data_IF_969228929336
#
_entry.id   IF_969228929336
#
_cell.length_a   1.000
_cell.length_b   1.000
_cell.length_c   1.000
_cell.angle_alpha   90.00
_cell.angle_beta   90.00
_cell.angle_gamma   90.00
#
_symmetry.space_group_name_H-M   'P 1'
#
loop_
_entity.id
_entity.type
_entity.pdbx_description
1 polymer ?
#
# COMPACT_ATOMS: atom_id res chain seq x y z
N UNK A 1 30.35 -33.87 -9.29
CA UNK A 1 29.28 -34.33 -10.42
C UNK A 1 28.17 -34.43 -8.67
N UNK A 2 27.86 -33.17 -8.57
CA UNK A 2 27.33 -32.71 -7.09
C UNK A 2 25.53 -32.97 -7.47
N UNK A 3 24.84 -34.45 -6.45
CA UNK A 3 24.06 -34.68 -6.33
C UNK A 3 23.12 -33.76 -5.88
N UNK A 4 21.77 -33.03 -7.07
CA UNK A 4 21.16 -31.66 -5.96
C UNK A 4 20.26 -33.25 -5.22
N UNK A 5 19.90 -32.77 -3.77
CA UNK A 5 18.63 -33.53 -3.19
C UNK A 5 17.52 -33.20 -3.68
N UNK A 6 16.91 -34.44 -3.68
CA UNK A 6 15.36 -34.03 -4.12
C UNK A 6 14.45 -32.97 -3.12
N UNK A 7 13.07 -32.07 -3.16
CA UNK A 7 12.38 -32.08 -2.88
C UNK A 7 11.79 -31.75 -1.44
N UNK A 8 12.86 -30.70 -0.73
CA UNK A 8 12.41 -30.31 0.32
C UNK A 8 10.69 -29.60 0.79
N UNK A 9 9.99 -30.98 0.45
CA UNK A 9 8.22 -30.42 1.22
C UNK A 9 8.54 -29.78 2.37
N UNK A 10 7.99 -28.54 2.51
CA UNK A 10 7.82 -27.72 3.56
C UNK A 10 6.71 -27.92 4.19
N UNK A 11 6.38 -28.71 4.89
CA UNK A 11 4.69 -29.01 5.76
C UNK A 11 4.43 -28.36 6.54
N UNK A 12 3.38 -27.49 6.36
CA UNK A 12 2.25 -26.72 7.41
C UNK A 12 1.15 -27.38 7.73
N UNK A 13 1.48 -26.99 9.47
CA UNK A 13 -0.15 -27.60 9.69
C UNK A 13 -1.18 -26.71 9.46
N UNK A 14 -2.52 -27.01 9.90
CA UNK A 14 -3.92 -26.71 9.56
C UNK A 14 -3.83 -25.12 10.43
N UNK A 15 -3.45 -25.33 11.65
CA UNK A 15 -3.58 -24.26 12.80
C UNK A 15 -2.46 -23.29 11.90
N UNK A 16 -1.34 -23.41 11.38
CA UNK A 16 -0.66 -22.31 10.69
C UNK A 16 -1.38 -21.71 9.89
N UNK A 17 -1.43 -22.59 8.45
CA UNK A 17 -2.92 -22.21 7.29
C UNK A 17 -3.97 -21.20 8.13
N UNK A 18 -4.97 -22.05 9.08
CA UNK A 18 -5.68 -20.94 9.83
C UNK A 18 -5.30 -19.55 10.39
N UNK A 19 -4.53 -19.61 11.05
CA UNK A 19 -3.72 -18.58 11.79
C UNK A 19 -3.35 -17.34 10.64
N UNK A 20 -2.90 -18.18 9.56
CA UNK A 20 -2.63 -16.97 8.71
C UNK A 20 -4.05 -16.80 7.74
N UNK A 21 -4.98 -17.30 7.42
CA UNK A 21 -5.71 -16.97 7.20
C UNK A 21 -6.51 -15.43 8.34
N UNK A 22 -6.64 -15.92 9.20
CA UNK A 22 -6.99 -15.03 10.17
C UNK A 22 -5.87 -13.39 10.29
N UNK A 23 -4.84 -13.98 10.24
CA UNK A 23 -4.24 -12.93 10.29
C UNK A 23 -4.06 -11.53 8.85
N UNK A 24 -4.78 -12.70 7.71
CA UNK A 24 -5.20 -11.87 6.24
C UNK A 24 -6.04 -10.66 6.52
N UNK A 25 -6.77 -11.20 7.39
CA UNK A 25 -8.20 -10.29 7.39
C UNK A 25 -7.93 -8.93 8.23
N UNK A 26 -6.74 -9.05 8.52
CA UNK A 26 -6.25 -7.74 9.44
C UNK A 26 -4.93 -7.31 8.70
N UNK A 27 -4.58 -7.51 7.92
CA UNK A 27 -3.36 -7.01 7.34
C UNK A 27 -3.28 -6.80 5.99
N UNK A 28 -2.55 -5.67 5.63
CA UNK A 28 -2.30 -4.33 4.78
C UNK A 28 -1.23 -4.64 4.17
N UNK A 29 -0.64 -5.41 2.93
CA UNK A 29 0.54 -4.48 1.99
C UNK A 29 0.29 -2.97 1.92
N UNK A 30 1.43 -2.43 2.31
CA UNK A 30 1.85 -1.18 2.00
C UNK A 30 2.81 -1.03 1.24
N UNK A 31 2.98 -0.01 0.06
CA UNK A 31 3.89 0.63 -0.33
C UNK A 31 4.36 2.22 -0.35
N UNK A 32 5.44 2.67 -0.13
CA UNK A 32 5.69 3.89 -0.44
C UNK A 32 6.08 4.26 -1.74
N UNK A 33 5.24 4.92 -2.29
CA UNK A 33 5.81 5.47 -4.10
C UNK A 33 7.18 6.45 -3.68
N UNK A 34 8.15 6.26 -2.97
CA UNK A 34 9.26 7.29 -2.92
C UNK A 34 10.65 6.36 -3.18
N UNK A 35 11.58 6.96 -3.76
CA UNK A 35 13.12 5.88 -3.80
C UNK A 35 13.67 6.20 -2.00
N UNK A 36 12.65 6.91 -1.21
CA UNK A 36 13.55 7.27 0.40
C UNK A 36 13.03 6.40 1.57
N UNK A 37 13.79 6.02 1.80
CA UNK A 37 13.65 5.36 3.37
C UNK A 37 12.97 6.08 4.28
N UNK A 38 12.05 5.37 5.26
CA UNK A 38 11.54 5.67 5.98
C UNK A 38 11.94 4.44 7.37
N UNK A 39 11.95 4.96 8.66
CA UNK A 39 12.01 3.78 10.02
C UNK A 39 10.78 3.16 10.31
N UNK A 40 10.98 1.88 9.92
CA UNK A 40 9.46 1.39 10.51
C UNK A 40 8.89 2.29 11.81
N UNK A 41 9.49 1.95 12.83
CA UNK A 41 8.74 2.52 13.95
C UNK A 41 8.06 3.73 13.75
N UNK A 42 8.82 4.93 12.71
CA UNK A 42 8.12 6.31 12.33
C UNK A 42 7.21 5.85 11.58
N UNK A 43 7.16 5.23 10.78
CA UNK A 43 5.77 4.89 9.31
C UNK A 43 5.23 4.14 10.73
N UNK A 44 5.41 3.40 11.62
CA UNK A 44 4.22 2.80 12.60
C UNK A 44 3.23 4.16 13.35
N UNK A 45 4.07 4.93 13.73
CA UNK A 45 3.64 5.63 14.84
C UNK A 45 2.71 6.90 14.28
N UNK A 46 3.26 7.38 12.53
CA UNK A 46 2.64 8.04 11.90
C UNK A 46 1.30 7.91 11.08
N UNK A 47 0.96 6.21 10.95
CA UNK A 47 -0.14 5.05 10.35
C UNK A 47 -1.06 4.94 12.02
N UNK A 48 -1.05 4.94 13.07
CA UNK A 48 -1.59 4.69 14.51
C UNK A 48 -1.99 6.47 14.63
N UNK A 49 -1.36 7.32 14.10
CA UNK A 49 -1.71 8.83 14.10
C UNK A 49 -2.81 9.06 12.95
N UNK A 50 -2.62 9.02 11.86
CA UNK A 50 -2.94 9.16 11.22
C UNK A 50 -4.57 8.25 10.29
N UNK A 51 -4.68 7.09 10.98
CA UNK A 51 -5.62 6.38 10.96
C UNK A 51 -6.33 5.95 12.34
N UNK A 52 -6.32 6.83 13.57
CA UNK A 52 -6.62 7.63 14.92
C UNK A 52 -7.05 5.66 15.35
N UNK A 53 -5.71 4.48 15.32
CA UNK A 53 -6.14 3.73 15.62
C UNK A 53 -6.05 3.34 17.05
N UNK A 54 -6.57 3.02 17.41
CA UNK A 54 -6.75 2.35 19.12
C UNK A 54 -6.61 0.57 18.94
N UNK A 55 -5.21 0.55 19.29
CA UNK A 55 -4.72 -1.06 19.68
C UNK A 55 -3.36 -0.84 19.26
N UNK A 56 -2.95 -2.36 18.86
CA UNK A 56 -1.69 -2.48 18.40
C UNK A 56 -1.57 -2.58 17.12
N UNK A 57 -0.65 -1.71 16.54
CA UNK A 57 -0.12 -1.92 15.11
C UNK A 57 1.02 -2.79 14.74
N UNK A 58 1.40 -3.64 14.22
CA UNK A 58 2.87 -4.46 13.73
C UNK A 58 2.60 -3.85 11.94
N UNK A 59 4.44 -3.05 12.26
CA UNK A 59 4.64 -2.74 10.74
C UNK A 59 5.89 -4.05 10.53
N UNK A 60 6.21 -4.51 9.37
CA UNK A 60 7.45 -5.39 9.20
C UNK A 60 7.57 -4.97 7.59
N UNK A 61 9.08 -5.11 7.21
CA UNK A 61 9.43 -4.09 6.19
C UNK A 61 10.17 -5.95 5.26
N UNK A 62 9.22 -5.71 4.32
CA UNK A 62 8.90 -6.61 2.99
C UNK A 62 10.19 -6.59 1.81
N UNK A 63 10.05 -5.25 1.87
CA UNK A 63 11.25 -4.80 0.86
C UNK A 63 11.69 -3.37 0.98
N UNK A 64 12.50 -2.72 0.63
CA UNK A 64 13.29 -1.27 0.53
C UNK A 64 11.60 0.07 0.94
N UNK A 65 10.93 -0.22 -0.03
CA UNK A 65 9.49 0.63 0.36
C UNK A 65 8.72 -0.32 0.30
N UNK A 66 8.09 -1.61 0.55
CA UNK A 66 7.12 -2.69 1.15
C UNK A 66 7.11 -2.83 2.28
N UNK A 67 6.04 -2.41 3.28
CA UNK A 67 5.77 -2.90 3.92
C UNK A 67 4.22 -3.92 4.11
N UNK A 68 4.53 -4.41 5.47
CA UNK A 68 3.14 -5.76 5.97
C UNK A 68 3.00 -4.91 7.16
N UNK A 69 1.38 -4.35 7.19
CA UNK A 69 0.69 -3.69 7.88
C UNK A 69 -0.41 -4.52 8.76
N UNK A 70 -0.23 -4.65 9.53
CA UNK A 70 -1.15 -5.56 10.67
C UNK A 70 -1.49 -5.02 11.76
N UNK A 71 -3.17 -4.74 11.68
CA UNK A 71 -3.80 -3.79 12.17
C UNK A 71 -4.54 -4.32 13.00
N UNK A 72 -5.33 -3.61 13.97
CA UNK A 72 -5.84 -4.91 15.23
C UNK A 72 -7.46 -5.19 15.04
N UNK A 73 -7.79 -4.50 14.05
CA UNK A 73 -9.31 -5.51 13.29
C UNK A 73 -9.47 -5.12 12.04
N UNK A 74 -10.62 -5.56 11.36
CA UNK A 74 -10.96 -5.36 9.90
C UNK A 74 -11.48 -4.09 9.61
N UNK A 75 -12.19 -3.76 10.51
CA UNK A 75 -12.76 -1.96 10.25
C UNK A 75 -11.31 -1.11 10.11
N UNK A 76 -10.78 -1.51 11.07
CA UNK A 76 -9.48 -0.18 11.02
C UNK A 76 -8.66 -0.34 9.60
N UNK A 77 -8.93 -1.90 9.09
CA UNK A 77 -8.18 -2.12 7.62
C UNK A 77 -9.02 -1.53 6.77
N UNK A 78 -10.41 -1.97 6.89
CA UNK A 78 -11.42 -1.42 5.40
C UNK A 78 -11.26 0.09 5.33
N UNK A 79 -11.47 0.93 6.89
CA UNK A 79 -11.31 2.19 6.76
C UNK A 79 -10.02 2.86 6.31
N UNK A 80 -8.67 2.27 6.42
CA UNK A 80 -7.51 2.48 6.11
C UNK A 80 -7.22 2.92 4.72
N UNK A 81 -8.03 1.50 4.16
CA UNK A 81 -8.21 0.67 2.81
C UNK A 81 -8.75 1.75 1.92
N UNK A 82 -10.52 2.29 2.10
CA UNK A 82 -11.12 3.26 1.37
C UNK A 82 -10.16 4.67 0.86
N UNK A 83 -9.01 5.41 1.82
CA UNK A 83 -8.59 6.11 1.69
C UNK A 83 -7.46 6.05 1.37
N UNK A 84 -6.95 5.23 0.74
CA UNK A 84 -5.95 5.17 -0.26
C UNK A 84 -5.89 5.55 -1.78
N UNK A 85 -4.68 6.64 -1.71
CA UNK A 85 -3.44 6.15 -0.96
C UNK A 85 -3.30 7.98 -0.12
N UNK A 86 -2.34 7.00 0.99
CA UNK A 86 -2.22 8.18 1.86
C UNK A 86 -0.81 9.13 2.10
N UNK A 87 -0.89 10.33 2.22
CA UNK A 87 0.22 11.02 2.43
C UNK A 87 0.90 10.69 3.76
N UNK A 88 1.86 10.34 4.07
CA UNK A 88 2.67 9.98 4.92
C UNK A 88 3.99 10.57 4.33
N UNK A 89 4.10 12.04 5.58
CA UNK A 89 5.51 12.58 5.59
C UNK A 89 5.82 13.06 4.01
N UNK A 90 4.93 13.70 3.75
CA UNK A 90 4.58 14.48 1.85
C UNK A 90 5.21 12.98 1.00
N UNK A 91 5.38 11.95 1.28
CA UNK A 91 5.36 10.59 0.50
C UNK A 91 4.00 9.77 0.54
N UNK A 92 3.81 9.33 -0.67
CA UNK A 92 2.57 8.58 -1.07
C UNK A 92 2.39 7.44 -0.47
N UNK A 93 1.50 6.56 0.05
CA UNK A 93 1.64 4.98 0.65
C UNK A 93 0.24 4.82 -0.05
N UNK A 94 0.56 4.00 -1.23
CA UNK A 94 -0.65 3.08 -1.70
C UNK A 94 -0.82 2.12 -0.49
N UNK A 95 -2.12 1.37 -0.35
CA UNK A 95 -2.13 0.12 0.07
C UNK A 95 -3.09 -0.82 -0.70
N UNK A 96 -2.89 -2.11 -0.16
CA UNK A 96 -3.90 -3.35 -0.62
C UNK A 96 -3.67 -3.99 0.52
N UNK A 97 -5.24 -5.13 0.22
CA UNK A 97 -5.30 -5.94 1.37
C UNK A 97 -4.11 -7.25 1.04
N UNK A 98 -3.45 -7.60 2.47
CA UNK A 98 -3.01 -9.03 2.08
C UNK A 98 -3.61 -10.37 1.66
N UNK A 99 -3.45 -11.04 0.70
CA UNK A 99 -4.13 -12.25 0.59
C UNK A 99 -3.37 -13.41 0.58
N UNK A 100 -3.06 -14.70 0.76
CA UNK A 100 -2.41 -15.33 0.55
C UNK A 100 -2.30 -16.09 -0.45
N UNK A 101 -3.08 -15.60 -1.78
CA UNK A 101 -2.62 -15.99 -3.25
C UNK A 101 -2.63 -14.64 -3.48
N UNK A 102 -0.85 -13.80 -3.27
CA UNK A 102 -0.81 -12.78 -4.26
C UNK A 102 0.36 -13.14 -5.44
N UNK A 103 -1.01 -12.60 -6.72
CA UNK A 103 -0.38 -12.69 -7.64
C UNK A 103 0.98 -12.44 -8.28
N UNK A 104 2.00 -12.13 -9.03
CA UNK A 104 3.05 -10.94 -9.59
C UNK A 104 2.14 -9.87 -10.14
N UNK A 105 0.59 -9.93 -10.05
CA UNK A 105 -0.18 -9.11 -11.26
C UNK A 105 -0.84 -7.90 -9.21
N UNK A 106 -0.78 -8.49 -8.54
CA UNK A 106 -1.26 -8.00 -7.53
C UNK A 106 0.30 -6.90 -7.27
N UNK A 107 1.14 -7.72 -7.17
CA UNK A 107 2.64 -6.71 -6.80
C UNK A 107 2.71 -5.62 -7.82
N UNK A 108 2.37 -5.80 -9.13
CA UNK A 108 2.35 -4.62 -9.36
C UNK A 108 1.12 -3.61 -9.49
N UNK A 109 0.11 -3.94 -8.95
CA UNK A 109 -1.05 -2.63 -8.77
C UNK A 109 -0.71 -2.12 -7.66
N UNK A 110 0.45 -2.60 -6.79
CA UNK A 110 0.69 -1.31 -5.92
C UNK A 110 1.46 -0.15 -6.03
N UNK A 111 2.24 -0.63 -7.49
CA UNK A 111 2.96 0.94 -8.19
C UNK A 111 1.88 1.60 -8.77
N UNK A 112 0.83 1.18 -8.97
CA UNK A 112 0.06 2.17 -9.79
C UNK A 112 -1.03 2.61 -8.54
N UNK A 113 -1.31 4.20 -7.68
CA UNK A 113 -2.32 4.10 -7.56
C UNK A 113 -3.24 5.75 -8.17
N UNK A 114 -5.00 5.42 -7.99
CA UNK A 114 -5.18 7.00 -8.80
C UNK A 114 -5.54 7.80 -7.76
N UNK A 115 -5.22 9.05 -7.89
CA UNK A 115 -5.40 9.38 -6.74
C UNK A 115 -6.10 11.28 -7.27
N UNK A 116 -7.21 11.71 -6.55
CA UNK A 116 -7.09 13.08 -7.09
C UNK A 116 -6.66 14.18 -6.88
N UNK A 117 -6.56 15.06 -7.81
CA UNK A 117 -5.61 16.31 -7.83
C UNK A 117 -6.28 17.47 -8.30
N UNK A 118 -6.34 18.67 -6.79
CA UNK A 118 -7.09 19.30 -6.79
C UNK A 118 -6.12 20.37 -7.53
N UNK A 119 -6.46 21.53 -7.91
CA UNK A 119 -5.36 22.52 -8.50
C UNK A 119 -6.43 24.27 -8.26
N UNK A 120 -5.17 24.79 -7.62
CA UNK A 120 -5.95 26.22 -6.71
C UNK A 120 -5.07 26.98 -7.22
N UNK A 121 -5.76 28.57 -7.82
CA UNK A 121 -5.36 29.43 -8.01
C UNK A 121 -5.05 29.67 -9.62
N UNK A 122 -6.08 28.43 -10.38
CA UNK A 122 -6.49 28.35 -11.79
C UNK A 122 -7.40 29.59 -12.03
N UNK A 123 -6.87 30.35 -13.02
CA UNK A 123 -8.51 31.23 -13.34
C UNK A 123 -9.43 30.56 -14.12
N UNK A 124 -10.46 30.78 -14.00
CA UNK A 124 -12.15 30.55 -14.41
C UNK A 124 -12.07 29.67 -15.51
N UNK A 125 -11.42 30.58 -16.68
CA UNK A 125 -11.36 30.12 -17.66
C UNK A 125 -10.63 28.82 -18.04
N UNK A 126 -9.82 28.81 -17.57
CA UNK A 126 -9.00 27.38 -17.30
C UNK A 126 -9.53 26.29 -16.72
N UNK A 127 -10.43 26.33 -15.86
CA UNK A 127 -10.93 25.43 -14.82
C UNK A 127 -11.91 24.07 -16.31
N UNK A 128 -11.02 24.20 -16.95
CA UNK A 128 -11.58 22.82 -18.28
C UNK A 128 -10.72 21.40 -17.81
N UNK A 129 -11.84 20.43 -18.72
CA UNK A 129 -10.86 19.29 -18.57
C UNK A 129 -9.36 18.85 -19.31
N UNK A 130 -9.50 19.88 -20.47
CA UNK A 130 -8.04 19.87 -21.40
C UNK A 130 -7.10 20.33 -20.31
N UNK A 131 -7.37 21.97 -20.06
CA UNK A 131 -6.67 22.17 -18.91
C UNK A 131 -5.72 21.41 -18.16
N UNK A 132 -6.64 20.97 -17.32
CA UNK A 132 -6.38 19.85 -16.50
C UNK A 132 -5.59 18.68 -16.49
N UNK A 133 -6.15 18.10 -18.02
CA UNK A 133 -4.99 17.24 -18.74
C UNK A 133 -3.56 17.62 -18.67
N UNK A 134 -3.44 18.76 -19.32
CA UNK A 134 -2.41 19.36 -19.72
C UNK A 134 -1.85 19.52 -18.45
N UNK A 135 -2.36 19.96 -17.36
CA UNK A 135 -1.21 20.23 -16.26
C UNK A 135 -0.55 19.58 -15.55
N UNK A 136 -1.55 17.92 -15.31
CA UNK A 136 -1.34 16.91 -15.14
C UNK A 136 -0.05 16.36 -16.07
N UNK A 137 -0.24 16.17 -17.26
CA UNK A 137 0.53 15.68 -18.52
C UNK A 137 2.03 16.74 -18.11
N UNK A 138 2.01 18.15 -18.28
CA UNK A 138 3.88 18.48 -18.13
C UNK A 138 4.09 18.37 -16.62
N UNK A 139 3.20 17.90 -15.88
CA UNK A 139 4.06 18.59 -14.45
C UNK A 139 4.19 17.53 -13.60
N UNK A 140 2.91 16.15 -13.89
CA UNK A 140 2.86 15.43 -12.59
C UNK A 140 3.24 14.03 -13.46
N UNK A 141 2.65 13.66 -14.59
CA UNK A 141 2.84 12.30 -15.20
C UNK A 141 1.59 12.08 -16.27
N UNK A 142 1.05 10.81 -16.60
CA UNK A 142 0.41 10.55 -18.31
C UNK A 142 -1.13 10.36 -17.55
N UNK A 143 -2.17 10.85 -18.19
CA UNK A 143 -3.38 10.67 -17.51
C UNK A 143 -3.77 9.19 -18.32
N UNK A 144 -4.12 8.63 -17.18
CA UNK A 144 -4.84 6.95 -17.32
C UNK A 144 -6.25 7.26 -17.64
N UNK A 145 -6.55 7.22 -18.70
CA UNK A 145 -8.12 7.29 -18.94
C UNK A 145 -9.05 5.68 -18.66
N UNK A 146 -10.06 6.33 -17.69
CA UNK A 146 -10.73 4.67 -16.80
C UNK A 146 -11.76 4.95 -17.91
#
# INVERSE_FOLDING_TARGET
MDHVSEDQVIQFSIDEVQSTKFRATRTLLGRLLTTDQIAILELRDVLIDAWQIKGRVKVSKASHDLFKIMLPNEEAKKWSLKRTPWVIKDKLLSLRSWTPSISRQIFEELFVSPFRIQLWGVKDDCCTKLFGRKIVASAIGQVLES
#
